data_IF_093914346358
#
_entry.id   IF_093914346358
#
_cell.length_a   1.000
_cell.length_b   1.000
_cell.length_c   1.000
_cell.angle_alpha   90.00
_cell.angle_beta   90.00
_cell.angle_gamma   90.00
#
_symmetry.space_group_name_H-M   'P 1'
#
loop_
_entity.id
_entity.type
_entity.pdbx_description
1 polymer ?
#
# COMPACT_ATOMS: atom_id res chain seq x y z
N UNK A 1 16.88 -2.36 -7.54
CA UNK A 1 15.84 -1.85 -7.50
C UNK A 1 15.06 -2.72 -6.52
N UNK A 2 14.09 -2.13 -5.72
CA UNK A 2 13.22 -2.95 -4.97
C UNK A 2 12.03 -2.86 -5.43
N UNK A 3 11.06 -3.80 -4.96
CA UNK A 3 9.56 -3.81 -5.30
C UNK A 3 8.98 -2.28 -5.32
N UNK A 4 9.27 -1.95 -4.77
CA UNK A 4 8.38 -0.36 -4.46
C UNK A 4 8.82 0.44 -5.22
N UNK A 5 9.91 0.90 -5.33
CA UNK A 5 11.08 1.32 -7.07
C UNK A 5 10.42 0.84 -7.79
N UNK A 6 9.83 -0.21 -8.15
CA UNK A 6 9.35 -0.59 -9.31
C UNK A 6 7.26 -0.30 -9.76
N UNK A 7 7.03 -0.34 -8.66
CA UNK A 7 5.75 0.47 -8.79
C UNK A 7 5.86 1.78 -9.01
N UNK A 8 7.06 2.37 -8.58
CA UNK A 8 6.77 3.89 -8.43
C UNK A 8 5.96 4.80 -7.64
N UNK A 9 5.40 4.11 -6.66
CA UNK A 9 4.20 5.25 -5.61
C UNK A 9 4.60 6.81 -5.39
N UNK A 10 3.30 7.70 -5.78
CA UNK A 10 3.62 8.75 -5.25
C UNK A 10 2.09 8.81 -4.56
N UNK A 11 2.40 9.59 -3.23
CA UNK A 11 2.16 9.48 -1.79
C UNK A 11 1.44 10.69 -1.52
N UNK A 12 0.20 10.85 -0.69
CA UNK A 12 -0.85 11.40 -0.17
C UNK A 12 -1.22 11.22 0.84
N UNK A 13 0.03 11.71 1.65
CA UNK A 13 0.03 11.41 3.50
C UNK A 13 -0.91 12.05 4.47
N UNK A 14 -1.88 11.79 4.73
CA UNK A 14 -2.68 12.50 5.54
C UNK A 14 -2.43 12.74 6.99
N UNK A 15 -2.33 11.66 7.36
CA UNK A 15 -1.76 11.64 9.56
C UNK A 15 -1.44 9.73 9.28
N UNK A 16 -1.57 9.61 10.74
CA UNK A 16 -0.54 8.53 11.43
C UNK A 16 -1.98 7.41 11.07
N UNK A 17 -3.37 7.72 10.66
CA UNK A 17 -3.76 6.49 10.77
C UNK A 17 -4.48 6.36 9.17
N UNK A 18 -4.46 7.67 8.26
CA UNK A 18 -5.01 7.73 6.84
C UNK A 18 -3.68 7.90 6.45
N UNK A 19 -3.53 7.22 5.06
CA UNK A 19 -2.51 7.34 4.35
C UNK A 19 -3.21 6.53 2.35
N UNK A 20 -3.11 7.74 1.93
CA UNK A 20 -3.60 8.04 0.14
C UNK A 20 -2.20 7.83 -0.75
N UNK A 21 -2.19 6.51 -1.80
CA UNK A 21 -1.11 6.77 -2.63
C UNK A 21 -1.31 6.41 -3.76
N UNK A 22 -1.01 6.65 -5.12
CA UNK A 22 -1.15 6.16 -6.39
C UNK A 22 -0.02 5.78 -7.22
N UNK A 23 -0.46 4.71 -7.99
CA UNK A 23 0.82 4.41 -8.84
C UNK A 23 0.55 4.64 -10.05
N UNK A 24 1.77 5.07 -11.22
CA UNK A 24 1.10 4.99 -12.48
C UNK A 24 1.39 3.57 -13.50
N UNK A 25 0.08 3.43 -14.28
CA UNK A 25 -0.45 2.53 -14.77
C UNK A 25 1.16 2.09 -15.72
N UNK A 26 1.05 0.98 -15.65
CA UNK A 26 2.30 0.41 -17.17
C UNK A 26 1.55 -0.64 -17.64
N UNK A 27 1.96 -1.25 -18.55
CA UNK A 27 1.57 -1.62 -19.60
C UNK A 27 2.09 -3.54 -19.13
N UNK A 28 3.18 -3.31 -18.11
CA UNK A 28 3.40 -4.33 -17.79
C UNK A 28 2.67 -5.23 -16.44
N UNK A 29 1.76 -4.49 -16.11
CA UNK A 29 0.62 -4.86 -15.01
C UNK A 29 -0.21 -5.58 -15.27
N UNK A 30 -0.56 -5.74 -16.76
CA UNK A 30 -1.52 -6.52 -17.05
C UNK A 30 -1.60 -7.64 -17.47
N UNK A 31 -2.37 -9.15 -16.95
CA UNK A 31 -2.68 -9.99 -17.27
C UNK A 31 -2.74 -10.42 -18.53
N UNK A 32 -2.57 -11.84 -18.75
CA UNK A 32 -3.39 -12.78 -20.28
C UNK A 32 -5.07 -12.22 -20.53
N UNK A 33 -5.35 -11.86 -19.55
CA UNK A 33 -6.91 -11.46 -20.11
C UNK A 33 -6.91 -9.53 -20.64
N UNK A 34 -5.71 -9.05 -20.31
CA UNK A 34 -5.81 -7.56 -20.33
C UNK A 34 -6.62 -6.55 -19.76
N UNK A 35 -6.44 -7.25 -18.32
CA UNK A 35 -6.62 -6.43 -17.15
C UNK A 35 -5.46 -5.82 -16.21
N UNK A 36 -5.44 -5.33 -15.28
CA UNK A 36 -4.58 -4.94 -14.57
C UNK A 36 -4.56 -6.64 -13.63
N UNK A 37 -3.43 -7.17 -13.46
CA UNK A 37 -3.22 -8.29 -12.41
C UNK A 37 -3.48 -7.74 -11.18
N UNK A 38 -4.18 -8.75 -10.97
CA UNK A 38 -4.82 -9.14 -9.65
C UNK A 38 -3.26 -8.64 -8.24
N UNK A 39 -2.33 -9.48 -8.77
CA UNK A 39 -0.86 -9.16 -7.58
C UNK A 39 -0.28 -7.81 -7.77
N UNK A 40 -0.86 -6.89 -8.62
CA UNK A 40 -0.76 -5.43 -8.51
C UNK A 40 -1.73 -4.56 -7.79
N UNK A 41 -2.91 -5.55 -7.82
CA UNK A 41 -3.37 -4.53 -7.06
C UNK A 41 -3.70 -5.46 -5.40
N UNK A 42 -3.29 -6.24 -5.28
CA UNK A 42 -2.89 -6.62 -4.02
C UNK A 42 -1.52 -6.03 -3.41
N UNK A 43 -0.09 -5.64 -4.49
CA UNK A 43 0.80 -5.16 -4.02
C UNK A 43 0.63 -3.78 -3.42
N UNK A 44 -0.14 -2.94 -4.50
CA UNK A 44 -0.50 -1.36 -3.97
C UNK A 44 -1.32 -1.39 -2.59
N UNK A 45 -2.40 -2.60 -2.24
CA UNK A 45 -2.93 -2.41 -0.91
C UNK A 45 -1.96 -2.33 0.10
N UNK A 46 -1.14 -3.91 -0.13
CA UNK A 46 -0.42 -4.07 0.90
C UNK A 46 1.05 -2.96 1.10
N UNK A 47 1.43 -2.04 0.09
CA UNK A 47 2.02 -0.79 0.36
C UNK A 47 1.25 0.52 1.16
N UNK A 48 0.07 0.10 0.69
CA UNK A 48 -0.79 1.37 1.64
C UNK A 48 -0.88 1.27 2.82
N UNK A 49 -1.45 -0.20 3.27
CA UNK A 49 -1.55 -1.09 4.37
C UNK A 49 -0.22 -0.87 5.28
N UNK A 50 0.65 -1.54 4.90
CA UNK A 50 2.17 -0.91 5.50
C UNK A 50 2.29 0.42 6.13
N UNK A 51 2.33 0.59 5.51
CA UNK A 51 2.92 2.33 5.30
C UNK A 51 1.75 2.98 6.62
N UNK A 52 0.63 2.35 6.81
CA UNK A 52 -0.15 3.08 7.61
C UNK A 52 -0.30 1.68 9.02
N UNK A 53 0.08 0.67 9.26
CA UNK A 53 0.92 -0.17 10.22
C UNK A 53 2.45 0.18 10.40
N UNK A 54 3.21 0.89 10.30
CA UNK A 54 4.31 0.99 10.33
C UNK A 54 4.03 2.15 11.10
N UNK A 55 4.76 2.24 12.49
CA UNK A 55 5.07 3.56 13.24
C UNK A 55 6.66 4.39 13.54
N UNK A 56 6.87 4.81 13.70
CA UNK A 56 8.40 5.62 14.39
C UNK A 56 9.04 4.20 15.50
N UNK A 57 8.03 3.55 16.56
CA UNK A 57 8.92 3.34 17.17
C UNK A 57 8.71 1.58 16.69
N UNK A 58 8.16 1.42 15.64
CA UNK A 58 8.02 -0.29 15.54
C UNK A 58 7.97 -0.71 14.32
N UNK A 59 8.60 -1.35 13.57
CA UNK A 59 7.80 -2.46 12.33
C UNK A 59 6.64 -3.48 12.77
N UNK A 60 6.24 -3.24 11.10
CA UNK A 60 4.73 -4.49 11.44
C UNK A 60 4.69 -5.20 9.92
N UNK A 61 5.79 -5.79 9.56
CA UNK A 61 5.32 -6.89 8.60
C UNK A 61 4.47 -7.77 8.55
N UNK A 62 3.67 -7.65 7.52
CA UNK A 62 2.43 -8.16 7.06
C UNK A 62 2.71 -9.77 7.53
N UNK A 63 1.25 -10.08 8.54
CA UNK A 63 1.14 -11.30 8.71
C UNK A 63 -0.08 -11.95 7.56
N UNK A 64 -0.94 -11.68 7.84
CA UNK A 64 -1.78 -11.53 6.83
C UNK A 64 -3.16 -10.75 5.74
N UNK A 65 -2.84 -10.86 4.90
CA UNK A 65 -3.73 -10.26 3.76
C UNK A 65 -4.80 -10.76 2.88
N UNK A 66 -6.16 -10.43 3.01
CA UNK A 66 -6.92 -10.98 2.28
C UNK A 66 -7.49 -9.61 1.32
N UNK A 67 -7.83 -9.19 -0.18
CA UNK A 67 -8.24 -8.68 -1.37
C UNK A 67 -9.82 -9.63 -1.54
N UNK A 68 -10.65 -8.89 -1.90
CA UNK A 68 -11.64 -9.28 -2.31
C UNK A 68 -11.97 -8.31 -3.74
N UNK A 69 -11.96 -8.77 -4.70
CA UNK A 69 -11.87 -7.91 -6.00
C UNK A 69 -13.21 -8.05 -6.54
N UNK A 70 -13.55 -6.35 -6.82
CA UNK A 70 -14.89 -6.19 -6.70
C UNK A 70 -15.24 -6.07 -8.56
N UNK A 71 -14.16 -5.15 -8.87
CA UNK A 71 -14.20 -5.09 -10.54
C UNK A 71 -12.93 -5.05 -11.16
N UNK A 72 -12.68 -5.15 -12.40
CA UNK A 72 -11.81 -5.31 -13.78
C UNK A 72 -10.93 -3.52 -13.45
N UNK A 73 -9.54 -3.01 -13.15
CA UNK A 73 -9.03 -2.41 -13.82
C UNK A 73 -8.65 -2.74 -15.53
N UNK A 74 -9.12 -1.99 -16.33
CA UNK A 74 -8.33 -2.41 -17.92
C UNK A 74 -7.44 -1.02 -18.13
N UNK A 75 -7.93 0.22 -18.36
CA UNK A 75 -7.08 1.14 -19.26
C UNK A 75 -7.30 2.32 -18.34
N UNK A 76 -6.11 2.87 -17.77
CA UNK A 76 -6.25 4.52 -17.02
C UNK A 76 -4.95 4.59 -17.04
N UNK A 77 -4.46 6.03 -16.25
CA UNK A 77 -3.12 6.49 -16.02
C UNK A 77 -2.94 6.44 -14.55
N UNK A 78 -3.51 6.23 -13.63
CA UNK A 78 -3.32 5.77 -12.24
C UNK A 78 -4.03 4.77 -11.49
N UNK A 79 -4.01 4.06 -10.63
CA UNK A 79 -3.93 2.82 -9.78
C UNK A 79 -4.12 3.57 -8.29
N UNK A 80 -5.16 3.92 -7.68
CA UNK A 80 -5.34 4.31 -6.49
C UNK A 80 -5.17 3.99 -4.88
N UNK A 81 -4.68 3.92 -3.95
CA UNK A 81 -5.34 3.33 -3.07
C UNK A 81 -5.25 4.07 -1.85
N UNK A 82 -6.03 3.54 -0.97
CA UNK A 82 -6.17 4.56 0.34
C UNK A 82 -6.71 3.20 1.68
N UNK A 83 -5.83 3.90 2.23
CA UNK A 83 -5.24 2.79 3.87
C UNK A 83 -6.15 3.27 4.82
N UNK A 84 -6.47 3.11 5.98
CA UNK A 84 -7.44 3.91 6.79
C UNK A 84 -6.77 2.57 8.04
N UNK A 85 -6.51 3.03 9.41
CA UNK A 85 -6.57 2.16 10.61
C UNK A 85 -7.87 1.72 11.12
N UNK A 86 -8.02 0.80 10.93
CA UNK A 86 -9.01 -0.51 11.74
C UNK A 86 -8.46 -0.19 13.56
N UNK A 87 -7.54 -0.77 13.82
CA UNK A 87 -6.88 -0.84 15.12
C UNK A 87 -5.58 -1.35 15.21
N UNK A 88 -5.21 -0.32 16.07
CA UNK A 88 -3.41 -0.34 16.37
C UNK A 88 -3.03 -1.15 18.27
N UNK A 89 -3.04 -2.51 17.65
CA UNK A 89 -2.87 -3.10 19.16
C UNK A 89 -1.86 -3.63 19.50
N UNK A 90 -1.19 -4.08 20.65
CA UNK A 90 -0.04 -4.25 20.96
C UNK A 90 0.75 -5.12 20.29
N UNK A 91 0.53 -6.29 19.92
CA UNK A 91 0.83 -7.40 19.34
C UNK A 91 0.31 -7.50 17.65
N UNK A 92 -0.54 -6.47 17.07
CA UNK A 92 -1.30 -6.55 16.00
C UNK A 92 -1.93 -5.18 15.37
N UNK A 93 -1.74 -4.45 14.09
CA UNK A 93 -2.01 -3.96 13.35
C UNK A 93 -3.17 -4.20 12.76
N UNK A 94 -4.15 -3.62 12.25
CA UNK A 94 -5.35 -3.98 11.69
C UNK A 94 -5.51 -3.06 10.71
N UNK A 95 -5.41 -3.13 9.33
CA UNK A 95 -5.44 -1.84 8.46
C UNK A 95 -6.61 -2.47 7.15
N UNK A 96 -7.36 -1.44 6.80
CA UNK A 96 -8.28 -1.34 5.54
C UNK A 96 -7.78 -0.64 4.41
N UNK A 97 -7.36 -0.93 3.22
CA UNK A 97 -7.73 -0.53 1.90
C UNK A 97 -8.75 -0.68 0.90
N UNK A 98 -8.49 0.58 0.38
CA UNK A 98 -9.82 0.72 -0.58
C UNK A 98 -8.94 0.97 -1.58
N UNK A 99 -8.74 0.40 -3.02
CA UNK A 99 -8.14 0.33 -4.31
C UNK A 99 -9.24 0.60 -5.62
N UNK A 100 -9.06 1.64 -5.96
CA UNK A 100 -9.79 2.27 -7.43
C UNK A 100 -8.96 2.28 -8.39
N UNK A 101 -9.60 2.89 -9.70
CA UNK A 101 -8.65 3.72 -10.52
C UNK A 101 -9.36 5.16 -11.31
N UNK A 102 -8.95 5.86 -12.39
CA UNK A 102 -9.84 7.23 -12.63
C UNK A 102 -10.54 6.56 -13.64
N UNK A 103 -11.04 5.72 -14.16
CA UNK A 103 -12.05 4.80 -14.53
C UNK A 103 -12.76 4.30 -13.90
N UNK A 104 -12.52 3.84 -12.67
CA UNK A 104 -13.81 2.80 -11.71
C UNK A 104 -13.44 3.02 -10.21
N UNK A 105 -14.47 3.51 -9.48
CA UNK A 105 -15.14 3.87 -8.64
C UNK A 105 -14.55 2.75 -7.62
N UNK A 106 -14.96 1.78 -6.90
CA UNK A 106 -14.40 0.75 -6.46
C UNK A 106 -13.63 -0.34 -7.03
N UNK A 107 -12.36 -0.72 -7.41
CA UNK A 107 -12.01 -1.96 -8.00
C UNK A 107 -11.83 -3.70 -6.65
N UNK A 108 -10.96 -2.93 -5.87
CA UNK A 108 -10.93 -4.34 -4.88
C UNK A 108 -11.03 -3.70 -3.37
N UNK A 109 -11.40 -4.10 -2.31
CA UNK A 109 -11.08 -4.20 -0.98
C UNK A 109 -10.26 -4.97 -0.47
N UNK A 110 -9.07 -4.32 0.42
CA UNK A 110 -8.24 -5.20 0.83
C UNK A 110 -8.42 -4.72 2.57
N UNK A 111 -8.17 -6.25 3.35
CA UNK A 111 -7.80 -5.98 4.93
C UNK A 111 -6.27 -6.69 4.78
N UNK A 112 -5.66 -6.21 5.86
CA UNK A 112 -4.09 -6.99 6.47
C UNK A 112 -3.96 -6.38 7.61
N UNK A 113 -3.38 -7.59 8.43
CA UNK A 113 -2.63 -7.82 9.27
C UNK A 113 -1.65 -7.62 9.45
N UNK A 114 -1.13 -6.93 10.29
CA UNK A 114 0.47 -6.68 10.42
C UNK A 114 1.28 -7.05 11.82
N UNK A 115 2.06 -8.00 12.49
CA UNK A 115 2.64 -8.13 13.54
C UNK A 115 3.26 -6.59 13.79
N UNK A 116 2.83 -6.44 15.26
CA UNK A 116 4.26 -5.03 15.47
C UNK A 116 5.12 -5.95 16.36
N UNK A 117 6.61 -5.81 15.60
CA UNK A 117 7.88 -6.14 16.02
C UNK A 117 8.67 -4.99 16.74
N UNK A 118 9.28 -5.23 17.69
CA UNK A 118 10.36 -4.13 18.47
C UNK A 118 11.85 -4.71 18.33
N UNK A 119 12.65 -4.08 18.10
CA UNK A 119 14.01 -3.74 18.16
C UNK A 119 14.73 -5.05 17.44
N UNK A 120 13.75 -5.78 16.65
CA UNK A 120 14.65 -7.04 15.74
C UNK A 120 14.71 -6.59 14.33
N UNK A 121 14.31 -5.35 13.61
CA UNK A 121 14.80 -4.94 12.60
C UNK A 121 14.80 -3.53 12.40
N UNK A 122 16.08 -3.27 11.92
CA UNK A 122 16.49 -1.65 12.12
C UNK A 122 16.13 -0.99 10.98
N UNK A 123 14.81 -0.27 11.48
CA UNK A 123 14.20 0.68 11.26
C UNK A 123 14.49 2.12 10.19
N UNK A 124 16.26 2.20 10.73
CA UNK A 124 17.44 2.83 9.73
C UNK A 124 17.59 2.36 8.33
N UNK A 125 17.79 1.27 8.00
CA UNK A 125 17.80 0.67 6.82
C UNK A 125 16.55 0.44 5.72
N UNK A 126 15.79 1.09 6.17
CA UNK A 126 14.41 0.84 5.09
C UNK A 126 14.67 2.52 4.71
N UNK A 127 14.77 2.42 3.31
CA UNK A 127 15.97 3.88 2.64
C UNK A 127 14.12 4.46 2.21
N UNK A 128 12.50 3.32 2.02
CA UNK A 128 11.47 3.98 2.60
C UNK A 128 11.16 4.80 3.73
N UNK A 129 11.38 4.15 4.47
CA UNK A 129 10.85 4.71 5.85
C UNK A 129 11.86 6.16 6.07
N UNK A 130 13.26 5.88 5.47
CA UNK A 130 14.04 7.50 5.34
C UNK A 130 13.53 8.62 4.76
N UNK A 131 13.16 7.89 3.90
CA UNK A 131 12.34 8.87 2.75
C UNK A 131 11.09 9.28 3.15
N UNK A 132 10.39 8.57 3.56
CA UNK A 132 9.31 9.26 4.25
C UNK A 132 9.32 10.60 5.69
N UNK A 133 10.10 10.05 6.38
CA UNK A 133 10.76 10.68 7.74
C UNK A 133 11.07 11.78 7.70
N UNK A 134 12.27 11.74 6.24
CA UNK A 134 12.65 12.99 5.84
C UNK A 134 11.97 14.17 4.80
N UNK A 135 10.30 13.23 4.34
CA UNK A 135 9.39 13.95 3.59
C UNK A 135 10.23 13.77 2.04
N UNK A 136 11.16 13.13 1.83
CA UNK A 136 11.84 13.16 0.36
C UNK A 136 11.24 11.94 -0.51
N UNK A 137 9.71 12.16 -0.51
CA UNK A 137 8.57 11.34 -1.09
C UNK A 137 7.82 12.22 -2.64
N UNK A 138 7.27 10.99 -3.58
CA UNK A 138 6.74 11.95 -4.18
C UNK A 138 5.50 12.31 -4.43
N UNK A 139 5.28 13.29 -4.07
CA UNK A 139 3.97 13.44 -3.76
C UNK A 139 2.70 13.94 -4.66
N UNK A 140 1.67 13.86 -4.63
CA UNK A 140 0.67 14.31 -5.61
C UNK A 140 -0.86 15.03 -5.25
#
# INVERSE_FOLDING_TARGET
MTFNEFLDPEYHIMNSEVVELRIPYKDVYINELGSVHGAIIMAIGDLATGLVAIDKKYLAPTQSSYTNFLKPIIKTEYIYARAELVKRGRRTVTVDCKIWSDDTDLAAINRTECTVISNELDIEKSKMMENLINENYKKY
#
